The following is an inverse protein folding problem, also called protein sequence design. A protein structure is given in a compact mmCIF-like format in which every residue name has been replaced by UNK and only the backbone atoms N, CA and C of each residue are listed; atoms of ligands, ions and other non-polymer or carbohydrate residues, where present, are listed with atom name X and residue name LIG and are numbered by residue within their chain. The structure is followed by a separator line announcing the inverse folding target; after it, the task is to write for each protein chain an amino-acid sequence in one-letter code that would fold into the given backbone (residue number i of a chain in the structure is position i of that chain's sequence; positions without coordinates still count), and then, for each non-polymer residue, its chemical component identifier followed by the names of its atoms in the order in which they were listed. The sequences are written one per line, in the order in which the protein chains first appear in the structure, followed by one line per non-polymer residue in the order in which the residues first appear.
data_IF_254346909968
#
_entry.id   IF_254346909968
#
_cell.length_a   1.000
_cell.length_b   1.000
_cell.length_c   1.000
_cell.angle_alpha   90.00
_cell.angle_beta   90.00
_cell.angle_gamma   90.00
#
_symmetry.space_group_name_H-M   'P 1'
#
loop_
_entity.id
_entity.type
_entity.pdbx_description
1 polymer ?
#
# COMPACT_ATOMS: atom_id res chain seq x y z
N UNK A 1 -10.07 13.09 14.17
CA UNK A 1 -10.78 12.28 13.89
C UNK A 1 -11.27 12.98 12.01
N UNK A 2 -12.03 13.96 11.88
CA UNK A 2 -11.85 15.10 11.28
C UNK A 2 -10.75 15.22 10.51
N UNK A 3 -9.64 15.96 10.35
CA UNK A 3 -8.65 16.20 10.20
C UNK A 3 -8.08 14.97 9.43
N UNK A 4 -7.57 13.70 9.67
CA UNK A 4 -7.10 12.28 9.37
C UNK A 4 -8.52 12.36 7.82
N UNK A 5 -9.80 12.18 7.71
CA UNK A 5 -10.49 12.69 6.92
C UNK A 5 -10.27 12.73 5.99
N UNK A 6 -9.67 14.45 6.19
CA UNK A 6 -9.43 15.54 5.51
C UNK A 6 -8.28 15.26 4.62
N UNK A 7 -7.34 14.85 5.54
CA UNK A 7 -6.10 14.67 4.61
C UNK A 7 -6.19 13.18 3.68
N UNK A 8 -6.57 12.29 4.07
CA UNK A 8 -6.83 11.36 2.66
C UNK A 8 -8.17 11.71 1.86
N UNK A 9 -7.56 11.24 0.86
CA UNK A 9 -8.51 11.54 -0.25
C UNK A 9 -9.26 9.54 -0.76
N UNK A 10 -10.16 9.82 -0.06
CA UNK A 10 -10.45 8.39 0.10
C UNK A 10 -11.29 8.09 -0.92
N UNK A 11 -11.04 6.39 -1.62
CA UNK A 11 -11.74 6.32 -2.84
C UNK A 11 -12.95 6.00 -2.69
N UNK A 12 -14.06 6.58 -3.57
CA UNK A 12 -15.35 6.24 -2.97
C UNK A 12 -15.94 4.53 -3.14
N UNK A 13 -15.61 3.73 -3.78
CA UNK A 13 -15.41 2.08 -3.31
C UNK A 13 -15.17 2.41 -1.81
N UNK A 14 -14.30 2.38 -1.16
CA UNK A 14 -14.05 2.04 0.48
C UNK A 14 -15.16 2.30 0.79
N UNK A 15 -16.69 3.33 0.56
CA UNK A 15 -17.33 4.02 1.03
C UNK A 15 -18.75 2.94 0.80
N UNK A 16 -18.90 2.39 0.09
CA UNK A 16 -19.91 1.14 -0.58
C UNK A 16 -19.38 -0.06 0.96
N UNK A 17 -18.70 -0.14 1.56
CA UNK A 17 -18.41 -1.28 2.18
C UNK A 17 -19.29 -0.92 3.81
N UNK A 18 -19.52 -1.76 4.33
CA UNK A 18 -20.62 -1.57 5.57
C UNK A 18 -19.79 -1.39 6.32
N UNK A 19 -18.35 -2.06 6.66
CA UNK A 19 -17.39 -1.85 7.46
C UNK A 19 -17.38 0.11 8.04
N UNK A 20 -16.99 0.33 6.94
CA UNK A 20 -16.96 2.30 6.92
C UNK A 20 -17.79 3.18 7.99
N UNK A 21 -19.29 2.42 7.57
CA UNK A 21 -19.74 2.98 8.85
C UNK A 21 -19.83 2.41 10.21
N UNK A 22 -19.07 1.26 10.39
CA UNK A 22 -18.63 0.77 11.39
C UNK A 22 -17.49 1.37 12.21
N UNK A 23 -16.29 1.62 11.49
CA UNK A 23 -15.41 2.41 12.24
C UNK A 23 -15.27 3.76 12.88
N UNK A 24 -16.20 4.84 13.13
CA UNK A 24 -16.62 5.60 13.56
C UNK A 24 -16.53 5.28 14.99
N UNK A 25 -17.87 4.14 15.16
CA UNK A 25 -18.09 3.59 16.26
C UNK A 25 -17.11 3.21 17.07
N UNK A 26 -16.25 2.53 16.35
CA UNK A 26 -14.66 1.65 17.29
C UNK A 26 -13.98 2.46 17.59
N UNK A 27 -13.97 3.69 16.74
CA UNK A 27 -12.61 4.48 17.40
C UNK A 27 -13.05 5.91 17.79
N UNK A 28 -12.26 6.24 19.01
CA UNK A 28 -12.44 7.78 19.55
C UNK A 28 -11.00 8.11 19.84
N UNK A 29 -10.75 9.21 20.10
CA UNK A 29 -9.60 10.40 20.25
C UNK A 29 -9.68 9.83 21.63
N UNK A 30 -7.82 9.58 21.80
CA UNK A 30 -7.27 9.06 23.22
C UNK A 30 -7.45 10.34 24.28
N UNK A 31 -7.62 11.62 23.46
CA UNK A 31 -7.51 13.07 24.37
C UNK A 31 -9.15 13.45 25.32
N UNK A 32 -10.05 12.90 24.64
CA UNK A 32 -11.45 12.41 25.32
C UNK A 32 -11.79 11.83 26.55
N UNK A 33 -10.46 11.26 26.99
CA UNK A 33 -10.23 9.77 28.17
C UNK A 33 -9.38 9.91 28.60
N UNK A 34 -8.65 11.53 28.61
CA UNK A 34 -7.69 11.85 29.43
C UNK A 34 -7.80 12.55 30.36
N UNK A 35 -7.43 12.03 32.09
CA UNK A 35 -8.29 13.31 32.68
C UNK A 35 -6.96 14.60 33.29
N UNK A 36 -6.25 14.78 32.10
CA UNK A 36 -5.37 15.94 31.54
C UNK A 36 -5.05 15.78 30.57
N UNK A 37 -5.17 17.04 29.62
CA UNK A 37 -4.62 17.39 27.91
C UNK A 37 -3.25 17.17 27.97
N UNK A 38 -2.67 15.92 27.24
CA UNK A 38 -1.32 15.73 26.81
C UNK A 38 -1.34 16.18 25.84
N UNK A 39 0.49 16.78 25.09
CA UNK A 39 0.37 16.93 24.00
C UNK A 39 0.98 15.27 23.20
N UNK A 40 0.85 15.15 22.05
CA UNK A 40 1.75 14.09 21.02
C UNK A 40 2.94 13.78 21.81
N UNK A 41 3.62 14.54 21.91
CA UNK A 41 5.09 14.42 22.59
C UNK A 41 5.51 13.88 24.25
N UNK A 42 4.28 14.76 25.11
CA UNK A 42 4.45 14.14 26.44
C UNK A 42 3.61 12.55 26.60
N UNK A 43 2.63 12.62 25.21
CA UNK A 43 2.10 11.17 25.26
C UNK A 43 3.19 9.95 24.79
N UNK A 44 4.22 10.61 23.54
CA UNK A 44 4.95 9.78 23.35
C UNK A 44 6.84 9.35 24.72
N UNK A 45 6.49 10.56 25.70
CA UNK A 45 7.34 10.27 26.64
C UNK A 45 6.89 9.29 27.32
N UNK A 46 5.41 10.00 27.96
CA UNK A 46 4.48 8.36 28.92
C UNK A 46 4.74 6.97 28.29
N UNK A 47 4.87 6.71 27.03
CA UNK A 47 5.05 5.62 26.00
C UNK A 47 6.49 5.07 26.73
N UNK A 48 7.62 6.06 26.89
CA UNK A 48 8.65 5.44 26.59
C UNK A 48 8.92 5.32 27.99
N UNK A 49 8.44 6.21 29.14
CA UNK A 49 8.76 5.64 30.06
C UNK A 49 8.14 4.28 30.65
N UNK A 50 6.87 4.16 30.20
CA UNK A 50 5.87 2.90 30.52
C UNK A 50 6.85 1.54 30.43
N UNK A 51 7.29 1.64 28.88
CA UNK A 51 8.45 0.63 28.60
C UNK A 51 9.73 0.50 29.41
N UNK A 52 10.36 1.36 29.65
CA UNK A 52 11.40 1.40 30.49
C UNK A 52 11.56 1.06 32.00
N UNK A 53 10.19 1.16 32.15
CA UNK A 53 9.88 0.66 34.09
C UNK A 53 8.94 -0.74 34.22
N UNK A 54 8.77 -1.31 32.64
CA UNK A 54 7.89 -2.65 32.72
C UNK A 54 8.87 -3.67 32.17
N UNK A 55 9.93 -3.17 31.53
CA UNK A 55 10.43 -4.12 30.15
C UNK A 55 12.00 -4.10 31.17
N UNK A 56 12.43 -5.21 31.70
CA UNK A 56 13.46 -5.41 32.58
C UNK A 56 14.86 -5.01 31.63
N UNK A 57 14.49 -5.41 30.77
CA UNK A 57 16.24 -5.18 29.58
C UNK A 57 16.06 -4.18 28.61
N UNK A 58 14.93 -3.75 28.65
CA UNK A 58 14.81 -2.08 28.08
C UNK A 58 15.96 -1.49 28.17
N UNK A 59 16.47 -0.72 27.19
CA UNK A 59 17.48 0.64 27.85
C UNK A 59 17.48 1.28 26.05
N UNK A 60 17.00 2.94 26.74
CA UNK A 60 17.18 4.16 25.71
C UNK A 60 18.95 3.83 24.74
N UNK A 61 18.31 3.79 23.48
CA UNK A 61 19.64 4.05 22.60
C UNK A 61 19.30 5.91 22.15
N UNK A 62 20.45 5.85 22.46
CA UNK A 62 20.68 7.43 21.52
C UNK A 62 21.58 7.20 20.37
N UNK A 63 21.21 8.12 18.86
CA UNK A 63 21.61 7.39 18.24
C UNK A 63 23.34 8.57 17.86
N UNK A 64 24.05 8.00 17.80
CA UNK A 64 25.85 8.15 17.57
C UNK A 64 25.55 9.07 16.74
N UNK A 65 26.46 9.86 16.73
CA UNK A 65 26.95 10.66 15.48
C UNK A 65 27.25 10.38 14.16
N UNK A 66 27.68 8.37 14.12
CA UNK A 66 27.96 7.95 12.90
C UNK A 66 26.64 7.50 12.71
N UNK A 67 25.41 7.40 13.58
CA UNK A 67 24.29 7.02 13.00
C UNK A 67 23.33 8.17 12.03
N UNK A 68 24.11 9.03 12.85
CA UNK A 68 22.87 10.33 12.23
C UNK A 68 23.27 10.56 10.94
N UNK A 69 24.91 10.39 10.65
CA UNK A 69 25.45 10.39 9.35
C UNK A 69 24.76 9.40 8.19
N UNK A 70 24.59 8.15 8.70
CA UNK A 70 24.38 6.49 7.47
C UNK A 70 22.66 7.45 7.52
N UNK A 71 22.04 7.75 8.75
CA UNK A 71 20.22 8.17 8.06
C UNK A 71 20.55 9.01 7.54
N UNK A 72 21.51 10.10 7.47
CA UNK A 72 21.24 11.53 6.39
C UNK A 72 21.28 11.17 5.14
N UNK A 73 22.40 9.99 5.06
CA UNK A 73 23.22 9.51 3.65
C UNK A 73 22.19 8.49 3.18
N UNK A 74 21.19 7.87 3.52
CA UNK A 74 20.27 7.06 3.21
C UNK A 74 19.08 8.16 3.00
N UNK A 75 18.82 9.00 3.73
CA UNK A 75 17.36 9.67 3.14
C UNK A 75 17.84 10.51 1.86
N UNK A 76 18.73 10.95 2.17
CA UNK A 76 19.80 11.98 0.76
C UNK A 76 19.65 11.08 -0.62
N UNK A 77 20.23 9.96 -0.55
CA UNK A 77 20.70 9.39 -1.65
C UNK A 77 19.15 8.10 -1.96
N UNK A 78 18.40 7.69 -0.90
CA UNK A 78 16.88 7.46 -1.58
C UNK A 78 15.28 7.82 -1.25
N UNK A 79 15.45 8.26 0.09
CA UNK A 79 14.29 8.92 0.74
C UNK A 79 13.93 10.47 -0.06
N UNK A 80 14.74 10.96 0.10
CA UNK A 80 14.42 12.38 -0.70
C UNK A 80 14.85 12.88 -1.87
N UNK A 81 14.62 11.30 -2.53
CA UNK A 81 15.12 11.64 -4.05
C UNK A 81 13.02 11.58 -4.78
N UNK A 82 13.25 12.40 -6.02
CA UNK A 82 12.22 12.61 -6.88
C UNK A 82 11.56 11.35 -7.11
N UNK A 83 12.72 10.33 -7.86
CA UNK A 83 12.03 9.02 -7.78
C UNK A 83 11.29 8.04 -7.18
N UNK A 84 12.01 8.02 -5.71
CA UNK A 84 11.53 7.40 -4.46
C UNK A 84 9.76 7.81 -4.40
N UNK A 85 9.59 9.12 -4.29
CA UNK A 85 8.50 9.97 -3.88
C UNK A 85 7.66 9.82 -5.25
N UNK A 86 8.38 10.52 -6.47
CA UNK A 86 7.02 10.88 -7.36
C UNK A 86 7.75 9.89 -9.15
N UNK A 87 8.98 9.20 -8.94
CA UNK A 87 8.86 8.19 -10.11
C UNK A 87 8.86 7.53 -10.55
N UNK A 88 8.18 6.77 -9.63
CA UNK A 88 7.13 5.50 -10.46
C UNK A 88 5.59 6.04 -10.56
N UNK A 89 5.32 7.18 -10.71
CA UNK A 89 3.88 7.31 -11.67
C UNK A 89 3.56 7.23 -13.19
N UNK A 90 4.72 6.66 -14.28
CA UNK A 90 4.00 6.40 -15.52
C UNK A 90 2.76 7.03 -15.72
N UNK A 91 2.67 7.65 -17.00
CA UNK A 91 1.21 7.89 -17.64
C UNK A 91 1.07 6.65 -18.24
N UNK A 92 0.02 6.12 -17.21
CA UNK A 92 -0.80 4.82 -18.13
C UNK A 92 -1.46 4.88 -19.03
N UNK A 93 -2.13 4.00 -20.01
CA UNK A 93 -2.95 4.40 -21.12
C UNK A 93 -4.28 3.92 -20.71
N UNK A 94 -4.40 3.04 -19.50
CA UNK A 94 -5.34 2.00 -19.08
C UNK A 94 -5.46 1.78 -17.69
N UNK A 95 -6.43 2.19 -16.97
CA UNK A 95 -6.44 1.79 -15.47
C UNK A 95 -7.76 1.82 -15.31
N UNK A 96 -7.60 0.34 -14.37
CA UNK A 96 -9.21 -0.30 -13.60
C UNK A 96 -9.22 -0.64 -12.59
N UNK A 97 -10.43 -0.61 -11.18
CA UNK A 97 -9.91 -1.38 -10.16
C UNK A 97 -11.15 -1.88 -10.06
N UNK A 98 -11.08 -2.80 -9.60
CA UNK A 98 -12.12 -3.67 -8.48
C UNK A 98 -11.90 -4.03 -7.51
N UNK A 99 -12.98 -4.66 -6.64
CA UNK A 99 -12.97 -5.58 -5.44
C UNK A 99 -13.03 -6.84 -5.49
N UNK A 100 -11.95 -7.57 -4.93
CA UNK A 100 -11.52 -8.86 -4.55
C UNK A 100 -11.86 -9.37 -3.19
N UNK A 101 -11.50 -10.52 -2.90
CA UNK A 101 -11.64 -11.59 -1.91
C UNK A 101 -10.35 -11.20 -0.98
N UNK A 102 -9.33 -10.68 -1.72
CA UNK A 102 -8.39 -10.25 -0.89
C UNK A 102 -7.78 -9.08 -1.11
N UNK A 103 -8.97 -8.09 -1.18
CA UNK A 103 -9.05 -6.98 -0.95
C UNK A 103 -9.40 -6.14 -2.38
N UNK A 104 -9.08 -4.10 -2.25
CA UNK A 104 -9.12 -3.41 -3.73
C UNK A 104 -7.84 -3.74 -4.72
N UNK A 105 -7.86 -4.36 -5.49
CA UNK A 105 -7.01 -4.39 -6.78
C UNK A 105 -6.99 -3.11 -7.87
N UNK A 106 -5.81 -2.14 -8.48
CA UNK A 106 -5.95 -1.75 -8.98
C UNK A 106 -4.97 -1.82 -10.24
N UNK A 107 -5.08 -2.01 -11.22
CA UNK A 107 -4.11 -2.20 -12.10
C UNK A 107 -3.87 -0.86 -13.31
N UNK A 108 -2.80 -0.64 -13.88
CA UNK A 108 -2.30 0.16 -14.78
C UNK A 108 -1.31 -0.14 -15.55
N UNK A 109 -2.05 -0.07 -16.80
CA UNK A 109 -1.34 -0.83 -18.07
C UNK A 109 -1.00 1.03 -18.61
N UNK A 110 0.19 0.33 -19.44
CA UNK A 110 1.08 1.16 -20.50
C UNK A 110 0.81 0.34 -22.13
N UNK A 111 0.14 0.93 -22.64
CA UNK A 111 -0.65 -0.18 -24.02
C UNK A 111 -0.03 0.60 -25.11
N UNK A 112 0.63 -0.22 -25.67
CA UNK A 112 1.67 0.71 -27.47
C UNK A 112 1.45 -0.08 -28.43
N UNK A 113 0.55 0.63 -29.39
CA UNK A 113 0.55 -0.66 -30.71
C UNK A 113 -0.86 -1.88 -30.68
N UNK A 114 -1.70 -1.74 -29.31
CA UNK A 114 -2.32 -2.85 -29.22
C UNK A 114 -0.84 -4.09 -28.03
N UNK A 115 -0.41 -3.71 -27.63
CA UNK A 115 0.36 -4.64 -26.61
C UNK A 115 0.66 -4.28 -25.50
N UNK A 116 0.77 -4.70 -24.41
CA UNK A 116 0.94 -3.94 -22.92
C UNK A 116 2.69 -4.38 -22.79
N UNK A 117 2.86 -2.54 -22.59
CA UNK A 117 4.38 -2.29 -23.09
C UNK A 117 4.72 -2.37 -21.21
N UNK A 118 3.91 -1.98 -20.10
CA UNK A 118 4.12 -1.69 -18.92
C UNK A 118 2.97 -2.38 -18.28
N UNK A 119 2.94 -2.66 -16.48
CA UNK A 119 2.06 -3.11 -16.23
C UNK A 119 2.53 -2.57 -14.82
N UNK A 120 1.31 -2.49 -13.80
CA UNK A 120 1.70 -1.66 -12.23
C UNK A 120 0.73 -2.00 -11.37
N UNK A 121 0.75 -3.06 -10.54
CA UNK A 121 -0.68 -3.43 -9.81
C UNK A 121 -0.32 -2.94 -8.21
N UNK A 122 -1.50 -2.07 -7.71
CA UNK A 122 -1.49 -1.80 -6.73
C UNK A 122 -2.87 -2.05 -5.90
N UNK A 123 -2.64 -2.46 -4.53
CA UNK A 123 -3.82 -2.35 -3.81
C UNK A 123 -3.46 -2.70 -2.19
N UNK A 124 -4.63 -3.09 -1.01
CA UNK A 124 -4.43 -3.65 -0.26
C UNK A 124 -4.70 -5.32 0.46
N UNK A 125 -4.33 -5.62 -0.66
CA UNK A 125 -4.21 -7.43 -0.99
C UNK A 125 -2.70 -7.65 -0.51
N UNK A 126 -2.92 -8.82 0.13
CA UNK A 126 -1.64 -9.28 0.92
C UNK A 126 -0.80 -10.25 -0.23
N UNK A 127 0.32 -10.12 -0.84
CA UNK A 127 1.03 -10.72 -2.07
C UNK A 127 2.05 -11.39 -1.26
N UNK A 128 2.32 -12.75 -1.93
CA UNK A 128 2.64 -14.10 -1.27
C UNK A 128 4.09 -14.09 -2.41
N UNK A 129 4.38 -13.45 -3.28
CA UNK A 129 5.62 -13.25 -3.87
C UNK A 129 5.36 -11.96 -4.30
N UNK A 130 7.02 -11.65 -5.35
CA UNK A 130 6.98 -10.13 -5.33
C UNK A 130 5.92 -9.95 -6.51
N UNK A 131 5.18 -8.55 -6.42
CA UNK A 131 4.12 -8.60 -7.29
C UNK A 131 4.92 -7.98 -8.79
N UNK A 132 6.02 -7.67 -8.69
CA UNK A 132 7.02 -7.46 -9.97
C UNK A 132 7.22 -8.85 -11.39
N UNK A 133 7.01 -9.86 -10.17
CA UNK A 133 7.37 -11.01 -11.30
C UNK A 133 5.74 -11.25 -12.14
N UNK A 134 4.50 -11.35 -11.53
CA UNK A 134 3.87 -11.62 -11.89
C UNK A 134 3.11 -10.24 -13.24
N UNK A 135 3.26 -8.86 -12.85
CA UNK A 135 3.46 -8.17 -14.18
C UNK A 135 4.42 -8.31 -14.73
N UNK A 136 5.63 -8.96 -14.90
CA UNK A 136 6.68 -9.27 -15.95
C UNK A 136 6.16 -10.19 -16.72
N UNK A 137 5.02 -11.09 -16.55
CA UNK A 137 4.55 -12.13 -17.28
C UNK A 137 3.83 -11.28 -18.01
N UNK A 138 3.22 -10.30 -18.35
CA UNK A 138 2.29 -9.27 -19.16
C UNK A 138 2.73 -8.57 -19.83
N UNK A 139 3.82 -8.27 -19.44
CA UNK A 139 4.86 -7.36 -20.46
C UNK A 139 5.01 -7.81 -21.87
N UNK A 140 4.21 -7.31 -23.09
CA UNK A 140 4.78 -8.22 -24.59
C UNK A 140 3.61 -8.55 -24.99
N UNK A 141 2.56 -8.98 -24.19
CA UNK A 141 1.13 -9.67 -24.34
C UNK A 141 0.08 -8.49 -25.17
N UNK A 142 0.06 -8.92 -26.45
CA UNK A 142 -1.45 -8.03 -26.88
C UNK A 142 -2.56 -7.92 -25.55
N UNK A 143 -3.01 -6.88 -25.73
CA UNK A 143 -4.08 -6.23 -24.88
C UNK A 143 -5.19 -6.71 -25.38
N UNK A 144 -5.66 -7.64 -26.05
CA UNK A 144 -6.55 -8.65 -26.32
C UNK A 144 -7.79 -9.52 -25.13
N UNK A 145 -9.18 -10.25 -24.69
CA UNK A 145 -9.22 -10.73 -23.77
C UNK A 145 -8.76 -12.10 -24.07
N UNK A 146 -8.57 -12.73 -25.07
CA UNK A 146 -8.13 -14.08 -25.31
C UNK A 146 -6.51 -14.00 -25.40
N UNK A 147 -5.74 -13.39 -25.68
CA UNK A 147 -4.39 -13.23 -25.56
C UNK A 147 -3.61 -13.50 -23.67
N UNK A 148 -4.63 -12.50 -23.12
CA UNK A 148 -4.82 -12.22 -21.49
C UNK A 148 -4.74 -13.57 -20.58
N UNK A 149 -6.24 -14.20 -21.55
CA UNK A 149 -7.06 -15.50 -21.15
C UNK A 149 -6.04 -16.47 -21.59
N UNK A 150 -5.12 -16.93 -22.20
CA UNK A 150 -4.59 -17.74 -22.43
C UNK A 150 -3.38 -17.76 -21.71
N UNK A 151 -2.89 -16.29 -21.55
CA UNK A 151 -1.30 -16.41 -20.52
C UNK A 151 -2.07 -16.70 -18.63
N UNK A 152 -3.01 -16.19 -18.80
CA UNK A 152 -3.67 -16.51 -17.57
C UNK A 152 -3.74 -18.00 -16.99
N UNK A 153 -4.50 -18.98 -17.92
CA UNK A 153 -4.84 -20.09 -17.85
C UNK A 153 -3.41 -20.95 -17.73
N UNK A 154 -1.70 -20.38 -18.08
CA UNK A 154 -0.66 -20.99 -17.54
C UNK A 154 -0.06 -20.26 -16.07
N UNK A 155 -0.83 -19.50 -15.77
CA UNK A 155 -0.21 -18.98 -14.56
C UNK A 155 -1.80 -19.10 -13.46
N UNK A 156 -1.14 -19.38 -12.37
CA UNK A 156 -2.11 -19.57 -11.24
C UNK A 156 -1.78 -18.01 -10.44
N UNK A 157 -2.86 -17.24 -9.97
CA UNK A 157 -2.74 -16.31 -9.99
C UNK A 157 -2.50 -16.18 -8.49
N UNK A 158 -2.99 -17.36 -7.58
CA UNK A 158 -3.27 -17.60 -6.51
C UNK A 158 -1.59 -17.80 -5.72
N UNK A 159 -0.45 -18.30 -6.33
CA UNK A 159 0.36 -18.44 -5.82
C UNK A 159 1.18 -16.82 -5.91
N UNK A 160 0.87 -16.06 -6.25
CA UNK A 160 0.99 -14.50 -6.02
C UNK A 160 0.37 -13.73 -5.19
N UNK A 161 -1.38 -13.96 -5.55
CA UNK A 161 -1.83 -13.20 -4.09
C UNK A 161 -2.90 -14.00 -3.50
N UNK A 162 -3.01 -13.67 -2.33
CA UNK A 162 -3.99 -14.16 -1.64
C UNK A 162 -5.72 -13.71 -1.60
N UNK A 163 -6.46 -14.30 -2.11
CA UNK A 163 -7.74 -14.11 -2.50
C UNK A 163 -7.52 -13.56 -3.98
N UNK A 164 -7.40 -13.53 -4.96
CA UNK A 164 -6.94 -12.77 -5.71
C UNK A 164 -7.57 -14.00 -7.22
N UNK A 165 -8.38 -14.23 -8.24
CA UNK A 165 -8.33 -15.65 -9.05
C UNK A 165 -7.89 -14.26 -10.52
N UNK A 166 -7.37 -15.82 -11.16
CA UNK A 166 -7.44 -15.77 -12.54
C UNK A 166 -8.89 -14.24 -13.10
N UNK A 167 -9.74 -14.99 -13.08
CA UNK A 167 -10.97 -14.20 -12.96
C UNK A 167 -11.30 -12.88 -13.29
N UNK A 168 -10.55 -12.55 -11.56
CA UNK A 168 -10.97 -10.98 -11.12
C UNK A 168 -9.34 -10.34 -12.10
N UNK A 169 -8.32 -11.08 -12.00
CA UNK A 169 -7.34 -10.36 -13.19
C UNK A 169 -7.90 -9.72 -14.39
N UNK A 170 -8.02 -11.48 -14.83
CA UNK A 170 -8.54 -10.97 -16.54
C UNK A 170 -9.91 -9.46 -16.31
N UNK A 171 -10.66 -9.79 -15.25
CA UNK A 171 -12.02 -8.19 -15.49
C UNK A 171 -10.85 -6.94 -15.23
N UNK A 172 -9.84 -7.32 -14.68
CA UNK A 172 -9.39 -5.87 -14.39
C UNK A 172 -8.20 -5.43 -15.59
N UNK A 173 -7.95 -6.40 -16.39
CA UNK A 173 -7.22 -5.90 -17.88
C UNK A 173 -7.85 -5.56 -18.87
N UNK A 174 -9.25 -6.14 -18.71
CA UNK A 174 -10.33 -5.59 -19.97
C UNK A 174 -11.12 -4.90 -18.84
#
# INVERSE_FOLDING_TARGET
MTDMSNALKVNPLKFEDKAVKSVRKRVTNISEHLKQPLSVLQFSDLIMKHIMDTKPNCQMYEFSADDIAEITKLRDEKYSTWDWNFGHSPKYSYSKMIRTKGGNVEIHLNIEKGVIAGIKIYGDFFAKRDVSEFEGLFVGVPHEEKAISEKLAKVNTEDYFLGITNEDVLKLMI
#
